data_IF_355209864226
#
_entry.id   IF_355209864226
#
_cell.length_a   1.000
_cell.length_b   1.000
_cell.length_c   1.000
_cell.angle_alpha   90.00
_cell.angle_beta   90.00
_cell.angle_gamma   90.00
#
_symmetry.space_group_name_H-M   'P 1'
#
loop_
_entity.id
_entity.type
_entity.pdbx_description
1 polymer ?
#
# COMPACT_ATOMS: atom_id res chain seq x y z
N UNK A 1 16.75 -2.26 -11.16
CA UNK A 1 16.76 -0.80 -10.80
C UNK A 1 18.24 -0.27 -10.51
N UNK A 2 19.10 -0.90 -9.41
CA UNK A 2 19.64 -0.47 -8.86
C UNK A 2 21.31 -0.56 -9.93
N UNK A 3 21.34 -1.68 -10.45
CA UNK A 3 22.28 -1.86 -11.84
C UNK A 3 21.90 -0.73 -12.27
N UNK A 4 20.91 -0.40 -13.41
CA UNK A 4 20.68 0.87 -14.30
C UNK A 4 21.16 2.33 -13.86
N UNK A 5 20.59 2.58 -12.40
CA UNK A 5 21.20 3.56 -11.70
C UNK A 5 22.88 3.81 -11.30
N UNK A 6 23.24 2.50 -10.87
CA UNK A 6 24.98 2.53 -10.84
C UNK A 6 25.80 2.46 -12.37
N UNK A 7 25.10 1.95 -12.87
CA UNK A 7 25.65 2.72 -14.59
C UNK A 7 25.73 3.75 -15.01
N UNK A 8 24.34 4.21 -15.47
CA UNK A 8 23.88 5.45 -15.23
C UNK A 8 25.22 6.59 -14.50
N UNK A 9 25.12 6.49 -13.29
CA UNK A 9 25.83 7.41 -12.25
C UNK A 9 28.00 6.89 -12.91
N UNK A 10 27.50 6.17 -13.28
CA UNK A 10 29.57 5.94 -13.78
C UNK A 10 29.57 6.44 -14.86
N UNK A 11 28.83 6.33 -15.85
CA UNK A 11 28.92 7.02 -17.40
C UNK A 11 28.57 8.39 -17.11
N UNK A 12 28.24 9.10 -16.53
CA UNK A 12 27.74 10.59 -15.91
C UNK A 12 27.73 11.17 -14.87
N UNK A 13 28.98 11.14 -13.88
CA UNK A 13 28.66 11.97 -12.41
C UNK A 13 27.97 13.36 -11.85
N UNK A 14 27.95 13.50 -12.93
CA UNK A 14 27.07 14.94 -13.27
C UNK A 14 25.43 14.53 -12.86
N UNK A 15 24.79 13.51 -13.55
CA UNK A 15 23.36 13.45 -12.60
C UNK A 15 23.40 13.14 -11.08
N UNK A 16 24.37 12.23 -11.10
CA UNK A 16 23.91 12.32 -9.14
C UNK A 16 23.90 13.52 -8.31
N UNK A 17 24.00 14.95 -9.22
CA UNK A 17 23.44 16.19 -8.39
C UNK A 17 22.11 16.63 -9.50
N UNK A 18 21.59 16.02 -10.55
CA UNK A 18 20.84 16.29 -11.04
C UNK A 18 19.13 16.31 -10.08
N UNK A 19 18.56 16.84 -9.75
CA UNK A 19 17.32 16.82 -9.25
C UNK A 19 16.10 15.96 -9.98
N UNK A 20 16.08 15.73 -11.27
CA UNK A 20 15.44 15.51 -12.20
C UNK A 20 16.05 14.14 -12.01
N UNK A 21 17.18 13.47 -12.40
CA UNK A 21 17.14 12.23 -12.05
C UNK A 21 17.02 11.52 -10.37
N UNK A 22 17.15 12.45 -9.24
CA UNK A 22 16.59 12.06 -8.09
C UNK A 22 15.25 12.08 -7.72
N UNK A 23 14.44 12.49 -8.32
CA UNK A 23 12.78 12.14 -8.77
C UNK A 23 12.69 10.96 -9.23
N UNK A 24 13.27 11.01 -10.21
CA UNK A 24 12.89 10.00 -11.55
C UNK A 24 13.54 8.23 -10.40
N UNK A 25 14.43 8.48 -9.91
CA UNK A 25 14.19 7.10 -9.23
C UNK A 25 13.86 7.17 -8.08
N UNK A 26 13.40 8.32 -7.46
CA UNK A 26 12.59 7.65 -6.24
C UNK A 26 11.33 7.50 -6.65
N UNK A 27 10.22 8.17 -7.79
CA UNK A 27 9.28 7.73 -8.42
C UNK A 27 9.32 6.13 -8.87
N UNK A 28 10.60 5.73 -9.42
CA UNK A 28 9.97 4.64 -9.43
C UNK A 28 10.50 3.29 -8.16
N UNK A 29 11.27 3.94 -7.38
CA UNK A 29 11.01 3.25 -6.08
C UNK A 29 9.95 3.14 -5.43
N UNK A 30 9.21 4.59 -5.21
CA UNK A 30 8.11 4.53 -5.12
C UNK A 30 7.02 3.42 -5.68
N UNK A 31 7.20 3.44 -6.73
CA UNK A 31 5.77 2.40 -7.62
C UNK A 31 6.19 1.21 -6.88
N UNK A 32 7.66 0.90 -7.24
CA UNK A 32 7.87 -1.11 -6.93
C UNK A 32 7.70 -0.76 -5.42
N UNK A 33 8.22 -0.12 -4.41
CA UNK A 33 7.76 -0.57 -3.23
C UNK A 33 6.32 -0.37 -2.70
N UNK A 34 6.16 0.90 -2.53
CA UNK A 34 4.54 1.32 -2.41
C UNK A 34 3.51 0.95 -2.84
N UNK A 35 3.78 1.25 -4.39
CA UNK A 35 2.78 0.97 -5.26
C UNK A 35 1.76 -0.38 -5.12
N UNK A 36 2.76 -1.64 -5.06
CA UNK A 36 2.69 -3.11 -4.77
C UNK A 36 1.69 -3.34 -3.63
N UNK A 37 2.12 -2.51 -2.61
CA UNK A 37 1.20 -2.42 -1.10
C UNK A 37 0.13 -1.90 -1.50
N UNK A 38 -0.37 -1.08 -2.25
CA UNK A 38 -1.60 0.09 -2.32
C UNK A 38 -2.19 -0.47 -3.70
N UNK A 39 -2.33 -1.49 -4.55
CA UNK A 39 -2.68 -2.11 -5.25
C UNK A 39 -3.35 -3.33 -4.89
N UNK A 40 -2.56 -3.84 -3.41
CA UNK A 40 -3.05 -4.85 -3.13
C UNK A 40 -4.36 -4.64 -1.51
N UNK A 41 -4.60 -3.41 -1.47
CA UNK A 41 -5.26 -2.77 -0.38
C UNK A 41 -6.54 -2.27 -1.31
N UNK A 42 -7.02 -2.15 -2.10
CA UNK A 42 -7.65 -1.64 -2.61
C UNK A 42 -8.52 -3.02 -2.97
N UNK A 43 -9.80 -2.76 -2.37
CA UNK A 43 -11.12 -4.10 -3.24
C UNK A 43 -10.67 -4.25 -3.96
N UNK A 44 -11.22 -5.49 -4.12
CA UNK A 44 -11.41 -6.64 -5.41
C UNK A 44 -12.65 -6.17 -6.36
N UNK A 45 -13.39 -5.18 -5.73
CA UNK A 45 -14.49 -4.57 -6.77
C UNK A 45 -14.03 -3.66 -7.17
N UNK A 46 -13.25 -2.81 -7.31
CA UNK A 46 -12.32 -1.67 -7.86
C UNK A 46 -11.55 -2.81 -9.18
N UNK A 47 -11.85 -2.44 -10.74
CA UNK A 47 -11.20 -3.09 -11.34
C UNK A 47 -9.86 -2.34 -11.47
N UNK A 48 -8.70 -3.59 -11.59
CA UNK A 48 -7.29 -3.36 -11.72
C UNK A 48 -6.15 -2.07 -12.29
N UNK A 49 -7.28 -1.77 -13.68
CA UNK A 49 -6.83 -0.72 -14.17
C UNK A 49 -7.08 0.97 -13.49
N UNK A 50 -8.14 0.45 -12.59
CA UNK A 50 -8.80 1.87 -11.70
C UNK A 50 -7.75 2.09 -10.62
N UNK A 51 -7.59 0.72 -10.17
CA UNK A 51 -6.63 0.90 -8.71
C UNK A 51 -4.97 1.02 -9.13
N UNK A 52 -4.53 0.94 -10.07
CA UNK A 52 -3.24 1.25 -10.66
C UNK A 52 -3.24 2.82 -11.18
N UNK A 53 -4.37 3.30 -11.70
CA UNK A 53 -4.57 4.90 -12.10
C UNK A 53 -3.96 5.27 -10.63
N UNK A 54 -4.61 5.20 -9.42
CA UNK A 54 -4.46 5.86 -8.28
C UNK A 54 -3.10 4.95 -7.86
N UNK A 55 -2.72 3.93 -6.99
CA UNK A 55 -1.16 3.68 -6.95
C UNK A 55 -0.24 4.28 -7.20
N UNK A 56 -0.18 4.29 -8.48
CA UNK A 56 0.78 4.81 -9.24
C UNK A 56 1.02 6.50 -9.15
N UNK A 57 0.36 7.09 -9.37
CA UNK A 57 0.73 8.28 -8.85
C UNK A 57 0.75 8.84 -7.50
N UNK A 58 -0.47 7.89 -7.07
CA UNK A 58 -0.02 8.23 -5.34
C UNK A 58 1.48 8.04 -4.48
N UNK A 59 1.56 6.80 -5.18
CA UNK A 59 3.23 6.09 -4.35
C UNK A 59 4.26 6.96 -4.97
N UNK A 60 4.38 7.59 -6.08
CA UNK A 60 5.43 9.15 -6.47
C UNK A 60 5.34 10.00 -5.61
N UNK A 61 4.07 10.48 -5.23
CA UNK A 61 3.67 11.47 -4.39
C UNK A 61 4.01 11.11 -2.97
N UNK A 62 4.08 10.42 -2.72
CA UNK A 62 4.26 9.99 -1.02
C UNK A 62 6.10 9.78 -1.20
N UNK A 63 6.50 9.52 -2.05
CA UNK A 63 7.93 9.43 -2.07
C UNK A 63 8.91 11.04 -2.49
N UNK A 64 8.44 11.42 -3.82
CA UNK A 64 8.85 12.77 -4.35
C UNK A 64 8.48 13.89 -3.74
N UNK A 65 7.23 13.82 -3.01
CA UNK A 65 6.79 15.29 -2.02
C UNK A 65 7.64 15.73 -1.44
N UNK A 66 8.14 15.19 -0.24
CA UNK A 66 9.45 15.89 0.04
C UNK A 66 10.47 16.61 -0.04
N UNK A 67 10.65 15.86 -1.90
CA UNK A 67 11.88 16.60 -2.37
C UNK A 67 11.31 17.82 -3.14
N UNK A 68 9.88 17.37 -3.70
CA UNK A 68 9.47 18.25 -4.22
C UNK A 68 9.10 20.22 -3.52
N UNK A 69 8.89 19.61 -2.83
CA UNK A 69 8.73 20.53 -1.76
C UNK A 69 10.10 22.02 -1.38
N UNK A 70 10.95 20.91 -1.02
CA UNK A 70 12.44 21.69 -1.36
C UNK A 70 13.00 22.43 -2.70
N UNK A 71 12.08 21.72 -3.63
CA UNK A 71 12.43 22.65 -4.95
C UNK A 71 11.62 23.63 -4.87
N UNK A 72 10.42 23.48 -4.97
CA UNK A 72 8.96 24.47 -4.93
C UNK A 72 8.09 24.33 -3.53
N UNK A 73 8.27 25.24 -2.68
CA UNK A 73 7.58 25.24 -1.45
C UNK A 73 6.21 25.56 -1.91
N UNK A 74 5.31 24.49 -2.49
CA UNK A 74 3.74 24.86 -2.74
C UNK A 74 3.91 23.13 -2.52
N UNK A 75 2.37 22.99 -2.16
CA UNK A 75 1.53 21.40 -2.09
C UNK A 75 0.99 21.46 -3.50
N UNK A 76 0.86 20.41 -4.53
CA UNK A 76 -0.25 20.53 -5.54
C UNK A 76 -1.39 20.09 -4.93
N UNK A 77 -2.39 20.56 -4.64
CA UNK A 77 -3.68 19.42 -3.66
C UNK A 77 -4.54 18.86 -4.89
N UNK A 78 -4.58 19.38 -6.69
CA UNK A 78 -4.75 18.56 -7.58
C UNK A 78 -4.45 17.16 -8.26
N UNK A 79 -2.99 17.12 -8.20
CA UNK A 79 -1.81 16.23 -8.68
C UNK A 79 -2.16 15.22 -8.85
N UNK A 80 -2.76 14.16 -8.19
CA UNK A 80 -3.26 12.82 -7.65
C UNK A 80 -4.50 12.82 -8.67
N UNK A 81 -5.23 14.15 -9.00
CA UNK A 81 -6.64 14.05 -9.55
C UNK A 81 -6.10 14.00 -11.11
N UNK A 82 -5.28 15.25 -11.40
CA UNK A 82 -4.68 15.58 -12.50
C UNK A 82 -3.83 14.57 -13.40
N UNK A 83 -3.20 13.95 -12.17
CA UNK A 83 -2.22 12.29 -12.88
C UNK A 83 -3.34 11.23 -13.52
N UNK A 84 -4.45 10.73 -12.18
CA UNK A 84 -5.38 10.27 -12.96
C UNK A 84 -6.05 10.51 -14.04
N UNK A 85 -6.77 11.84 -14.17
CA UNK A 85 -7.47 12.37 -15.18
C UNK A 85 -6.29 12.11 -16.30
N UNK A 86 -5.22 12.15 -16.67
CA UNK A 86 -4.04 12.23 -17.80
C UNK A 86 -3.88 10.92 -17.97
N UNK A 87 -3.80 10.02 -16.96
CA UNK A 87 -3.25 8.37 -17.17
C UNK A 87 -3.85 8.04 -18.55
N UNK A 88 -5.03 7.73 -18.67
CA UNK A 88 -5.44 7.71 -20.19
C UNK A 88 -5.12 7.87 -21.40
N UNK A 89 -4.63 9.36 -21.33
CA UNK A 89 -3.55 10.32 -22.56
C UNK A 89 -2.29 9.92 -22.84
N UNK A 90 -1.70 9.56 -21.76
CA UNK A 90 -0.13 9.18 -21.61
C UNK A 90 -0.18 8.05 -21.72
N UNK A 91 -0.53 6.63 -22.06
CA UNK A 91 -0.07 5.73 -22.58
C UNK A 91 -0.20 5.78 -24.39
N UNK A 92 -1.05 6.60 -24.90
CA UNK A 92 -1.27 6.54 -26.38
C UNK A 92 -0.13 7.66 -27.04
N UNK A 93 0.46 8.82 -25.80
CA UNK A 93 1.15 9.85 -26.01
C UNK A 93 2.79 8.59 -26.16
N UNK A 94 2.89 7.91 -25.14
CA UNK A 94 4.55 7.36 -25.05
C UNK A 94 4.43 6.18 -26.17
N UNK A 95 3.41 5.27 -26.21
CA UNK A 95 3.39 4.43 -27.35
C UNK A 95 3.62 4.58 -29.06
N UNK A 96 3.09 6.12 -29.22
CA UNK A 96 3.03 6.86 -30.51
C UNK A 96 5.03 6.95 -30.60
N UNK A 97 4.99 8.08 -29.63
CA UNK A 97 6.20 8.49 -29.49
C UNK A 97 7.51 7.30 -29.58
N UNK A 98 7.27 6.62 -28.92
CA UNK A 98 8.39 5.55 -28.93
C UNK A 98 8.34 4.94 -30.39
N UNK A 99 7.24 4.42 -30.70
CA UNK A 99 7.20 3.93 -32.02
C UNK A 99 7.50 5.02 -33.67
N UNK A 100 7.67 6.14 -33.35
CA UNK A 100 7.77 7.37 -33.88
C UNK A 100 9.68 7.58 -34.29
N UNK A 101 10.35 7.31 -33.28
CA UNK A 101 11.77 7.37 -32.97
C UNK A 101 12.49 6.48 -34.12
N UNK A 102 12.40 5.24 -34.27
CA UNK A 102 13.00 4.30 -35.19
C UNK A 102 12.68 4.52 -36.60
N UNK A 103 11.16 5.11 -37.03
CA UNK A 103 10.60 5.69 -37.82
C UNK A 103 11.25 6.87 -38.30
N UNK A 104 11.48 7.80 -37.50
CA UNK A 104 12.05 9.29 -38.24
C UNK A 104 12.93 8.80 -39.29
N UNK A 105 14.21 7.89 -39.21
CA UNK A 105 14.87 7.33 -40.14
C UNK A 105 14.69 6.83 -41.03
N UNK A 106 13.90 5.97 -40.83
CA UNK A 106 13.19 4.85 -42.21
C UNK A 106 12.09 4.86 -43.13
N UNK A 107 11.05 5.71 -42.24
CA UNK A 107 9.96 6.15 -43.19
C UNK A 107 9.34 7.63 -42.12
N UNK A 108 10.23 8.95 -43.10
CA UNK A 108 9.65 10.12 -42.08
C UNK A 108 8.37 10.58 -42.45
N UNK A 109 7.95 10.47 -43.61
CA UNK A 109 6.29 10.74 -43.36
C UNK A 109 5.21 10.18 -42.34
N UNK A 110 5.46 8.82 -42.12
CA UNK A 110 4.88 8.26 -40.91
C UNK A 110 5.37 8.15 -39.50
N UNK A 111 6.40 8.56 -39.43
CA UNK A 111 6.69 9.45 -38.14
C UNK A 111 5.87 10.55 -37.78
N UNK A 112 5.84 11.80 -38.93
CA UNK A 112 5.88 12.42 -39.14
C UNK A 112 3.73 12.52 -38.16
N UNK A 113 3.34 11.75 -38.97
CA UNK A 113 1.66 11.10 -38.87
C UNK A 113 1.84 10.36 -37.30
N UNK A 114 2.99 10.13 -36.98
CA UNK A 114 2.59 9.78 -35.44
C UNK A 114 2.56 10.84 -34.73
N UNK A 115 3.90 11.10 -34.56
CA UNK A 115 4.27 12.51 -33.49
C UNK A 115 2.93 13.73 -33.92
N UNK A 116 2.37 13.67 -35.01
CA UNK A 116 1.17 14.87 -34.95
C UNK A 116 0.05 13.97 -34.44
N UNK A 117 -0.28 13.07 -34.38
CA UNK A 117 -1.34 12.11 -33.50
C UNK A 117 -1.05 11.99 -32.28
N UNK A 118 0.24 11.69 -31.63
CA UNK A 118 0.93 12.08 -30.27
C UNK A 118 0.35 13.26 -29.66
N UNK A 119 0.94 14.34 -30.53
CA UNK A 119 0.56 15.84 -30.31
C UNK A 119 -0.97 15.94 -29.95
N UNK A 120 -2.11 15.73 -30.69
CA UNK A 120 -3.39 15.76 -30.00
C UNK A 120 -3.71 15.26 -28.72
N UNK A 121 -2.78 14.17 -27.92
CA UNK A 121 -2.96 13.59 -26.99
C UNK A 121 -2.11 14.62 -26.11
N UNK A 122 -0.85 14.77 -26.29
CA UNK A 122 -0.18 15.43 -25.25
C UNK A 122 -0.79 17.01 -25.36
N UNK A 123 -1.77 17.81 -26.11
CA UNK A 123 -2.79 18.93 -25.97
C UNK A 123 -3.83 18.73 -24.77
N UNK A 124 -4.08 17.25 -24.62
CA UNK A 124 -5.13 16.83 -24.20
C UNK A 124 -4.75 17.33 -22.33
N UNK A 125 -3.55 16.70 -22.58
CA UNK A 125 -2.29 16.28 -21.25
C UNK A 125 -2.56 17.71 -20.72
N UNK A 126 -1.82 18.58 -21.36
CA UNK A 126 -1.89 20.20 -20.87
C UNK A 126 -2.55 20.89 -21.05
N UNK A 127 -3.90 20.62 -21.36
CA UNK A 127 -4.90 21.30 -21.49
C UNK A 127 -5.86 21.16 -19.59
N UNK A 128 -5.93 19.48 -19.24
CA UNK A 128 -6.29 19.09 -17.95
C UNK A 128 -5.27 19.91 -17.11
N UNK A 129 -3.76 19.60 -17.22
CA UNK A 129 -2.31 20.28 -16.29
C UNK A 129 -2.88 21.79 -15.79
N UNK A 130 -3.43 22.44 -16.87
CA UNK A 130 -3.51 24.32 -17.52
C UNK A 130 -5.09 24.40 -16.38
N UNK A 131 -5.94 23.24 -16.63
CA UNK A 131 -7.30 23.56 -16.20
C UNK A 131 -7.01 23.34 -14.71
N UNK A 132 -6.15 21.93 -13.88
CA UNK A 132 -6.39 22.00 -12.56
C UNK A 132 -5.39 22.63 -11.79
N UNK A 133 -4.29 23.16 -12.57
CA UNK A 133 -3.52 24.24 -12.21
C UNK A 133 -4.30 25.79 -12.04
N UNK A 134 -5.56 26.04 -12.73
CA UNK A 134 -5.82 27.44 -12.24
C UNK A 134 -7.27 27.35 -11.37
N UNK A 135 -7.59 25.98 -10.52
CA UNK A 135 -8.39 25.80 -9.51
C UNK A 135 -7.99 26.29 -8.40
N UNK A 136 -9.28 27.16 -7.41
CA UNK A 136 -9.05 27.38 -6.45
C UNK A 136 -8.22 26.66 -5.02
N UNK A 137 -6.90 27.44 -4.94
CA UNK A 137 -6.26 26.17 -3.38
C UNK A 137 -5.62 24.96 -4.42
N UNK A 138 -4.83 25.25 -5.93
CA UNK A 138 -4.04 24.45 -6.71
C UNK A 138 -2.94 23.97 -6.03
N UNK A 139 -1.95 25.32 -5.71
CA UNK A 139 -0.60 25.69 -5.31
C UNK A 139 -0.63 26.12 -3.82
N UNK A 140 -1.17 25.69 -2.68
CA UNK A 140 -1.33 26.73 -1.38
C UNK A 140 0.26 26.84 -0.93
N UNK A 141 1.09 27.86 -0.60
CA UNK A 141 2.23 28.01 0.06
C UNK A 141 2.34 27.10 1.07
N UNK A 142 3.91 26.28 0.57
CA UNK A 142 4.47 25.06 1.91
C UNK A 142 5.60 25.90 3.03
N UNK A 143 5.07 25.66 4.04
CA UNK A 143 6.46 26.27 4.85
C UNK A 143 8.27 26.04 4.35
N UNK A 144 8.46 26.81 4.03
CA UNK A 144 10.63 26.41 3.07
C UNK A 144 11.35 26.30 4.54
N UNK A 145 12.37 25.72 3.90
CA UNK A 145 13.79 25.48 4.55
C UNK A 145 13.42 23.81 5.40
N UNK A 146 13.82 23.03 6.24
CA UNK A 146 13.58 22.18 6.51
C UNK A 146 12.59 21.63 7.70
N UNK A 147 12.12 23.10 8.00
CA UNK A 147 10.91 22.66 8.37
C UNK A 147 9.28 22.13 7.86
N UNK A 148 9.79 22.56 6.56
CA UNK A 148 8.81 22.66 5.52
C UNK A 148 9.13 20.93 4.69
N UNK A 149 10.69 20.68 4.50
CA UNK A 149 10.47 19.21 4.45
C UNK A 149 10.37 18.06 6.21
N UNK A 150 10.53 18.67 6.71
CA UNK A 150 9.48 17.49 7.86
C UNK A 150 8.36 17.44 8.12
N UNK A 151 7.43 18.73 8.10
CA UNK A 151 6.13 18.12 8.01
C UNK A 151 5.48 17.94 6.41
N UNK A 152 6.85 17.44 5.38
CA UNK A 152 6.01 17.20 4.32
C UNK A 152 6.63 15.67 4.33
N UNK A 153 7.55 15.21 5.01
CA UNK A 153 7.34 13.94 5.59
C UNK A 153 6.41 13.38 6.35
N UNK A 154 5.92 14.07 7.65
CA UNK A 154 5.18 13.68 8.18
C UNK A 154 3.97 13.61 7.75
N UNK A 155 3.59 14.47 7.11
CA UNK A 155 1.92 14.50 6.05
C UNK A 155 2.42 12.98 4.99
N UNK A 156 3.32 12.76 4.15
CA UNK A 156 3.87 11.27 3.67
C UNK A 156 3.05 10.39 4.39
N UNK A 157 3.79 10.64 5.51
CA UNK A 157 3.53 9.30 6.15
C UNK A 157 2.24 8.75 6.80
N UNK A 158 1.26 10.14 7.40
CA UNK A 158 -0.01 9.92 7.93
C UNK A 158 -0.90 9.65 6.72
N UNK A 159 -0.44 10.42 5.43
CA UNK A 159 -1.49 9.57 4.08
C UNK A 159 -1.16 8.15 3.88
N UNK A 160 0.05 7.85 3.91
CA UNK A 160 0.74 6.49 4.01
C UNK A 160 -0.53 5.51 4.79
N UNK A 161 -0.09 5.83 6.48
CA UNK A 161 -1.04 5.49 7.39
C UNK A 161 -2.56 5.38 7.22
N UNK A 162 -2.88 6.50 6.86
CA UNK A 162 -4.74 7.14 6.66
C UNK A 162 -4.88 6.03 5.97
N UNK A 163 -4.22 5.78 4.57
CA UNK A 163 -4.41 4.61 3.06
C UNK A 163 -4.59 3.12 3.89
N UNK A 164 -3.07 3.20 4.23
CA UNK A 164 -3.05 1.73 4.86
C UNK A 164 -4.64 1.56 5.73
N UNK A 165 -4.79 2.31 6.79
CA UNK A 165 -6.20 2.24 8.11
C UNK A 165 -7.47 1.87 7.01
N UNK A 166 -7.49 3.04 6.14
CA UNK A 166 -8.77 3.04 5.30
C UNK A 166 -8.64 1.35 4.97
N UNK A 167 -7.79 1.12 4.02
CA UNK A 167 -7.72 -0.14 3.40
C UNK A 167 -7.93 -1.67 4.11
N UNK A 168 -7.19 -1.42 5.55
CA UNK A 168 -7.44 -2.52 6.39
C UNK A 168 -8.24 -2.47 7.79
N UNK A 169 -9.10 -2.23 7.97
CA UNK A 169 -10.36 -1.63 9.15
C UNK A 169 -10.65 -2.90 10.33
N UNK A 170 -10.32 -3.73 9.81
CA UNK A 170 -10.01 -4.99 10.99
C UNK A 170 -8.80 -4.66 11.62
N UNK A 171 -7.65 -4.65 10.52
CA UNK A 171 -6.49 -4.51 11.41
C UNK A 171 -6.31 -3.51 12.06
N UNK A 172 -6.54 -2.38 11.89
CA UNK A 172 -6.07 -0.98 12.01
C UNK A 172 -7.43 -0.93 13.40
N UNK A 173 -8.63 -1.56 13.20
CA UNK A 173 -9.12 -2.15 15.03
C UNK A 173 -8.26 -2.40 15.91
N UNK A 174 -7.98 -3.63 15.29
CA UNK A 174 -6.66 -4.57 16.11
C UNK A 174 -5.71 -3.90 16.72
N UNK A 175 -4.74 -3.02 16.38
CA UNK A 175 -3.97 -2.10 16.42
C UNK A 175 -4.15 -1.12 17.33
N UNK A 176 -5.51 -0.57 17.38
CA UNK A 176 -5.83 1.05 18.07
C UNK A 176 -6.12 0.31 19.48
N UNK A 177 -7.22 -1.47 19.39
CA UNK A 177 -6.92 -1.49 20.89
C UNK A 177 -5.62 -2.77 21.49
N UNK A 178 -5.14 -3.02 20.72
CA UNK A 178 -3.60 -3.14 21.11
C UNK A 178 -2.82 -2.18 21.82
N UNK A 179 -2.83 -0.62 21.39
CA UNK A 179 -1.95 0.31 21.66
C UNK A 179 -2.90 0.58 22.83
N UNK A 180 -4.00 0.79 22.76
CA UNK A 180 -5.13 1.18 23.88
C UNK A 180 -4.99 0.43 25.48
N UNK A 181 -4.45 -0.85 25.50
CA UNK A 181 -4.52 -2.32 26.34
C UNK A 181 -2.84 -1.38 26.71
N UNK A 182 -1.68 -1.36 25.60
CA UNK A 182 -0.36 -1.14 26.77
C UNK A 182 -0.44 0.03 26.93
N UNK A 183 -0.92 1.38 26.47
CA UNK A 183 -0.85 2.51 27.17
C UNK A 183 -1.77 2.34 28.71
N UNK A 184 -3.08 2.17 28.96
CA UNK A 184 -3.49 1.91 30.02
C UNK A 184 -2.48 0.92 30.95
N UNK A 185 -2.12 -0.29 30.58
CA UNK A 185 -1.51 -1.08 31.16
C UNK A 185 -0.29 -0.23 31.55
N UNK A 186 0.56 0.82 31.23
CA UNK A 186 1.40 1.61 31.70
C UNK A 186 1.24 2.56 32.15
N UNK A 187 0.10 3.43 32.44
CA UNK A 187 -1.17 4.14 33.23
C UNK A 187 -0.98 3.42 34.49
N UNK A 188 -1.75 2.23 34.73
CA UNK A 188 -1.67 1.22 35.93
C UNK A 188 -0.43 1.19 36.45
N UNK A 189 0.87 0.54 35.70
CA UNK A 189 1.97 0.98 36.37
C UNK A 189 2.52 1.96 36.81
N UNK A 190 2.73 2.63 36.12
CA UNK A 190 2.90 3.85 36.55
C UNK A 190 1.80 4.76 38.07
N UNK A 191 0.65 4.93 37.80
CA UNK A 191 -0.01 4.91 38.81
C UNK A 191 0.19 4.46 40.61
N UNK A 192 0.65 2.44 39.74
CA UNK A 192 0.64 1.58 40.83
C UNK A 192 1.85 1.66 41.66
N UNK A 193 3.34 2.25 41.13
CA UNK A 193 4.50 2.41 41.00
C UNK A 193 4.12 3.91 42.60
N UNK A 194 3.61 4.29 42.54
CA UNK A 194 3.11 5.78 43.83
C UNK A 194 2.18 5.56 44.74
N UNK A 195 1.92 3.89 44.75
CA UNK A 195 1.42 3.72 46.06
C UNK A 195 2.03 2.99 47.19
N UNK A 196 2.36 3.96 48.30
CA UNK A 196 2.85 3.56 49.53
C UNK A 196 2.32 2.02 49.86
N UNK A 197 3.79 0.68 49.22
CA UNK A 197 3.23 -0.43 50.16
C UNK A 197 2.56 -0.30 51.67
N UNK A 198 1.22 -0.50 51.46
CA UNK A 198 0.42 -1.14 52.96
C UNK A 198 1.47 -2.56 53.29
N UNK A 199 1.99 -2.65 54.22
CA UNK A 199 2.71 -3.59 54.90
C UNK A 199 1.22 -4.75 55.05
N UNK A 200 1.91 -6.12 54.74
CA UNK A 200 0.48 -7.23 55.32
C UNK A 200 0.00 -7.02 56.34
N UNK A 201 -1.50 -7.53 55.97
CA UNK A 201 -2.01 -7.44 57.69
C UNK A 201 -1.66 -8.68 58.38
N UNK A 202 -1.69 -8.42 59.94
CA UNK A 202 -0.95 -9.02 60.54
C UNK A 202 -2.06 -10.47 60.62
N UNK A 203 -1.49 -11.53 60.60
CA UNK A 203 -1.98 -12.77 61.29
C UNK A 203 -2.68 -12.75 62.39
N UNK A 204 -3.94 -12.72 62.55
CA UNK A 204 -4.81 -12.83 63.13
C UNK A 204 -5.23 -14.22 63.15
N UNK A 205 -4.99 -15.22 64.09
CA UNK A 205 -5.40 -16.91 64.22
C UNK A 205 -6.66 -17.01 64.20
N UNK A 206 -7.17 -17.80 63.87
CA UNK A 206 -7.83 -19.12 64.73
C UNK A 206 -9.72 -19.13 63.90
N UNK A 207 -9.99 -20.09 63.16
CA UNK A 207 -11.17 -20.47 62.52
C UNK A 207 -10.80 -21.88 61.92
N UNK A 208 -11.00 -22.99 62.30
CA UNK A 208 -11.57 -24.02 61.69
C UNK A 208 -12.11 -24.22 60.57
N UNK A 209 -12.67 -24.08 59.86
CA UNK A 209 -13.91 -24.94 59.08
C UNK A 209 -13.15 -25.59 58.19
N UNK A 210 -13.19 -26.73 58.02
CA UNK A 210 -13.25 -27.90 56.77
C UNK A 210 -14.26 -27.66 56.00
N UNK A 211 -13.87 -27.68 54.47
CA UNK A 211 -14.50 -27.68 53.48
C UNK A 211 -15.20 -28.82 53.22
N UNK A 212 -16.52 -28.78 52.93
CA UNK A 212 -17.17 -30.47 53.02
C UNK A 212 -16.71 -30.81 51.60
N UNK A 213 -16.53 -31.97 51.57
CA UNK A 213 -16.52 -32.56 49.96
C UNK A 213 -17.71 -31.89 49.04
N UNK A 214 -17.34 -31.50 48.17
CA UNK A 214 -18.36 -32.02 47.32
C UNK A 214 -18.30 -32.95 46.20
N UNK A 215 -19.07 -33.44 46.39
CA UNK A 215 -18.95 -35.01 45.39
C UNK A 215 -19.03 -34.43 43.68
N UNK A 216 -18.08 -35.24 43.16
CA UNK A 216 -17.89 -35.51 41.79
C UNK A 216 -19.26 -35.64 41.32
N UNK A 217 -20.06 -34.72 41.14
CA UNK A 217 -21.14 -34.97 39.87
C UNK A 217 -20.46 -35.87 38.66
N UNK A 218 -20.66 -37.28 38.67
CA UNK A 218 -20.33 -38.03 37.24
C UNK A 218 -21.75 -37.82 36.80
N UNK A 219 -21.23 -37.24 35.85
CA UNK A 219 -22.03 -36.79 34.55
C UNK A 219 -22.21 -38.00 33.58
N UNK A 220 -22.93 -39.13 33.07
CA UNK A 220 -22.76 -40.64 32.90
C UNK A 220 -23.26 -39.54 31.44
N UNK A 221 -22.37 -39.63 30.28
CA UNK A 221 -22.81 -39.57 29.26
C UNK A 221 -23.29 -41.01 28.89
N UNK A 222 -24.83 -41.18 28.19
CA UNK A 222 -24.95 -42.78 27.51
C UNK A 222 -25.00 -42.78 25.75
N UNK A 223 -23.87 -41.97 25.24
CA UNK A 223 -23.89 -42.53 23.81
C UNK A 223 -22.44 -43.25 23.65
N UNK A 224 -21.92 -44.84 23.33
CA UNK A 224 -21.10 -44.95 23.12
C UNK A 224 -21.28 -45.54 21.38
N UNK A 225 -21.12 -45.07 20.17
CA UNK A 225 -21.45 -45.32 19.22
C UNK A 225 -21.39 -44.40 17.99
N UNK A 226 -20.38 -43.84 17.51
CA UNK A 226 -19.92 -43.55 16.32
C UNK A 226 -18.67 -43.21 16.33
N UNK A 227 -17.74 -43.81 16.31
CA UNK A 227 -16.56 -43.60 15.76
C UNK A 227 -17.02 -43.86 14.16
N UNK A 228 -17.21 -42.49 13.54
CA UNK A 228 -16.70 -42.47 12.07
C UNK A 228 -15.02 -42.48 11.60
N UNK A 229 -14.43 -43.16 11.56
CA UNK A 229 -12.79 -42.95 11.21
C UNK A 229 -13.42 -43.14 10.00
N UNK A 230 -12.55 -41.99 9.38
CA UNK A 230 -12.49 -41.27 7.88
C UNK A 230 -11.18 -42.07 7.55
N UNK A 231 -11.34 -42.49 6.36
CA UNK A 231 -10.05 -43.64 5.96
C UNK A 231 -9.22 -42.37 5.28
N UNK A 232 -8.08 -42.41 5.30
CA UNK A 232 -6.88 -41.66 4.95
C UNK A 232 -6.57 -42.53 3.71
N UNK A 233 -7.00 -42.01 2.81
CA UNK A 233 -6.26 -42.42 0.60
C UNK A 233 -5.32 -41.83 1.05
N UNK A 234 -4.35 -43.29 0.85
CA UNK A 234 -2.96 -43.51 0.22
C UNK A 234 -3.10 -42.83 -0.86
N UNK A 235 -2.30 -42.48 -1.45
CA UNK A 235 -2.09 -41.62 -3.11
C UNK A 235 -1.09 -42.75 -3.60
N UNK A 236 -1.21 -44.13 -3.37
CA UNK A 236 -0.40 -45.16 -4.16
C UNK A 236 -1.78 -46.66 -4.59
N UNK A 237 -2.68 -46.91 -5.21
CA UNK A 237 -3.44 -47.26 -5.60
C UNK A 237 -3.37 -47.71 -7.20
N UNK A 238 -2.51 -48.36 -7.70
CA UNK A 238 -2.20 -48.58 -9.31
C UNK A 238 -3.61 -49.42 -10.34
N UNK A 239 -4.75 -49.33 -9.40
CA UNK A 239 -5.60 -50.41 -10.17
C UNK A 239 -7.20 -49.30 -10.37
N UNK A 240 -7.08 -48.03 -10.54
CA UNK A 240 -8.30 -47.77 -11.48
C UNK A 240 -8.52 -47.02 -12.94
N UNK A 241 -8.57 -47.50 -13.87
CA UNK A 241 -9.20 -47.30 -14.94
C UNK A 241 -9.60 -46.17 -15.04
N UNK A 242 -9.54 -44.78 -15.84
CA UNK A 242 -10.29 -44.37 -15.87
C UNK A 242 -11.63 -44.56 -16.97
N UNK A 243 -13.08 -44.04 -16.87
CA UNK A 243 -13.78 -44.27 -17.46
C UNK A 243 -14.03 -43.77 -18.80
N UNK A 244 -13.99 -44.31 -19.70
CA UNK A 244 -14.11 -43.90 -21.53
C UNK A 244 -14.88 -42.81 -21.63
N UNK A 245 -15.31 -41.59 -21.93
CA UNK A 245 -16.12 -41.15 -22.22
C UNK A 245 -16.58 -41.69 -23.84
N UNK A 246 -17.75 -41.50 -24.31
CA UNK A 246 -18.72 -42.35 -25.34
C UNK A 246 -18.15 -40.61 -26.10
N UNK A 247 -17.84 -40.36 -27.94
CA UNK A 247 -17.88 -39.83 -28.67
C UNK A 247 -19.47 -40.12 -29.26
N UNK A 248 -19.80 -39.07 -28.93
CA UNK A 248 -21.17 -38.85 -29.34
C UNK A 248 -20.91 -37.89 -31.12
N UNK A 249 -21.49 -38.65 -32.14
CA UNK A 249 -21.03 -38.08 -33.29
C UNK A 249 -22.18 -37.14 -33.91
N UNK A 250 -22.39 -36.25 -34.73
CA UNK A 250 -22.79 -35.86 -35.55
C UNK A 250 -22.64 -34.43 -35.41
#
# INVERSE_FOLDING_TARGET
MCLAVIALLLIDPALGTSFGFLLSVLATLGIIVLGRHIMDWVPRSVPRWAAAGIAVPLSAQLLCGPVIVVLQPQFSTYSLLANMLVAPLVAPVTILGTAAVPLVALVPWLATALIGTAGIFSAGVAAIARFTAGLPGAAPPWPEGPFGLLTMVLFSVLTAVAVWTAAHPAGAMRLVLAAHHRTACLLDRLLDGKSPRAGPPGRTARGLVQPARRGRLRVNNPNPGRNRQWPLHSPNDPGRRPPIRPRGGM
#
